data_IF_542570988015
#
_entry.id   IF_542570988015
#
_cell.length_a   1.000
_cell.length_b   1.000
_cell.length_c   1.000
_cell.angle_alpha   90.00
_cell.angle_beta   90.00
_cell.angle_gamma   90.00
#
_symmetry.space_group_name_H-M   'P 1'
#
loop_
_entity.id
_entity.type
_entity.pdbx_description
1 polymer ?
#
# COMPACT_ATOMS: atom_id res chain seq x y z
N UNK A 1 -12.97 -18.02 7.53
CA UNK A 1 -14.16 -17.73 6.67
C UNK A 1 -14.85 -16.38 7.12
N UNK A 2 -14.45 -16.02 8.52
CA UNK A 2 -15.12 -14.52 8.63
C UNK A 2 -14.80 -13.40 7.93
N UNK A 3 -13.35 -13.41 7.53
CA UNK A 3 -12.70 -12.70 7.07
C UNK A 3 -12.76 -12.56 5.61
N UNK A 4 -12.93 -13.74 4.96
CA UNK A 4 -13.17 -13.77 3.60
C UNK A 4 -15.18 -12.48 2.92
N UNK A 5 -15.99 -12.98 4.13
CA UNK A 5 -16.77 -12.24 4.28
C UNK A 5 -16.81 -10.87 4.19
N UNK A 6 -15.36 -10.00 5.16
CA UNK A 6 -14.90 -9.00 5.12
C UNK A 6 -14.75 -8.19 3.82
N UNK A 7 -14.41 -8.95 3.18
CA UNK A 7 -13.49 -8.84 1.67
C UNK A 7 -14.70 -8.55 0.63
N UNK A 8 -15.50 -9.32 0.78
CA UNK A 8 -16.36 -9.89 -0.85
C UNK A 8 -17.69 -8.48 0.08
N UNK A 9 -17.74 -8.03 1.04
CA UNK A 9 -18.76 -6.89 1.27
C UNK A 9 -17.29 -5.68 0.47
N UNK A 10 -18.44 -5.56 -0.84
CA UNK A 10 -18.70 -4.30 -1.46
C UNK A 10 -18.80 -3.11 -0.70
N UNK A 11 -17.52 -2.36 -0.05
CA UNK A 11 -17.95 -0.90 0.96
C UNK A 11 -18.72 -0.47 0.04
N UNK A 12 -20.11 0.18 1.00
CA UNK A 12 -20.78 0.74 0.34
C UNK A 12 -20.53 2.02 -0.49
N UNK A 13 -20.47 2.37 -2.17
CA UNK A 13 -19.82 3.41 -2.26
C UNK A 13 -20.57 4.82 -1.87
N UNK A 14 -19.89 5.13 -0.74
CA UNK A 14 -20.39 6.46 0.38
C UNK A 14 -20.72 8.05 -1.07
N UNK A 15 -20.27 7.56 -1.41
CA UNK A 15 -20.60 8.76 -2.87
C UNK A 15 -21.59 8.47 -3.60
N UNK A 16 -21.98 7.31 -3.82
CA UNK A 16 -23.71 7.16 -4.28
C UNK A 16 -24.78 6.37 -3.24
N UNK A 17 -24.41 6.28 -1.92
CA UNK A 17 -25.52 5.93 -1.13
C UNK A 17 -26.22 7.14 -0.58
N UNK A 18 -24.94 8.45 -0.44
CA UNK A 18 -25.79 9.67 0.96
C UNK A 18 -26.57 10.55 -0.46
N UNK A 19 -27.84 11.00 -0.83
CA UNK A 19 -28.16 11.48 -1.31
C UNK A 19 -27.78 12.47 -1.10
N UNK A 20 -26.62 13.80 -1.95
CA UNK A 20 -26.19 15.01 -1.82
C UNK A 20 -27.70 15.63 -1.55
N UNK A 21 -27.53 16.23 -0.37
CA UNK A 21 -28.73 17.37 -0.35
C UNK A 21 -29.00 18.30 -1.69
N UNK A 22 -29.78 18.03 -1.98
CA UNK A 22 -30.37 19.18 -3.56
C UNK A 22 -29.78 21.21 -3.06
N UNK A 23 -29.48 21.51 -1.75
CA UNK A 23 -29.72 22.50 -1.41
C UNK A 23 -28.09 23.14 -1.79
N UNK A 24 -27.77 24.20 -2.42
CA UNK A 24 -26.45 24.69 -3.02
C UNK A 24 -25.91 25.27 -1.48
N UNK A 25 -24.84 24.71 -1.27
CA UNK A 25 -23.62 24.78 -0.17
C UNK A 25 -23.32 26.94 -0.42
N UNK A 26 -23.45 27.42 -1.35
CA UNK A 26 -22.79 28.63 -1.95
C UNK A 26 -24.17 29.28 -1.71
N UNK A 27 -25.33 29.08 -1.95
CA UNK A 27 -26.34 30.12 -1.62
C UNK A 27 -26.51 30.07 0.18
N UNK A 28 -26.67 28.83 0.86
CA UNK A 28 -26.37 28.92 2.01
C UNK A 28 -25.84 29.82 2.50
N UNK A 29 -24.60 29.90 2.49
CA UNK A 29 -23.36 31.01 2.84
C UNK A 29 -23.40 31.98 2.35
N UNK A 30 -24.32 32.40 1.09
CA UNK A 30 -24.58 33.96 0.75
C UNK A 30 -25.71 34.65 1.63
N UNK A 31 -26.87 33.05 1.40
CA UNK A 31 -28.12 33.69 2.78
C UNK A 31 -27.37 33.78 4.23
N UNK A 32 -26.21 33.15 4.45
CA UNK A 32 -25.89 33.61 6.23
C UNK A 32 -25.16 34.46 6.05
N UNK A 33 -24.68 34.76 5.37
CA UNK A 33 -23.44 36.57 5.21
C UNK A 33 -24.42 37.32 5.34
N UNK A 34 -25.47 36.96 4.17
CA UNK A 34 -27.15 38.31 4.34
C UNK A 34 -27.29 38.55 5.52
N UNK A 35 -27.81 37.68 6.55
CA UNK A 35 -28.40 37.48 7.49
C UNK A 35 -27.57 37.93 8.64
N UNK A 36 -26.31 37.49 9.02
CA UNK A 36 -25.21 38.10 9.79
C UNK A 36 -25.19 40.06 9.31
N UNK A 37 -25.09 40.52 8.49
CA UNK A 37 -25.57 41.42 7.78
C UNK A 37 -26.28 42.42 8.46
N UNK A 38 -27.40 41.90 8.35
CA UNK A 38 -28.77 42.09 9.42
C UNK A 38 -28.92 41.95 10.67
N UNK A 39 -28.65 41.26 10.83
CA UNK A 39 -28.00 40.92 12.57
C UNK A 39 -27.60 42.33 13.34
N UNK A 40 -26.23 42.93 12.44
CA UNK A 40 -25.55 43.72 13.10
C UNK A 40 -25.62 44.84 12.67
N UNK A 41 -26.44 44.91 11.69
CA UNK A 41 -27.50 46.25 11.82
C UNK A 41 -28.54 46.51 12.76
N UNK A 42 -29.08 45.17 13.29
CA UNK A 42 -29.98 45.38 14.16
C UNK A 42 -28.87 45.24 15.48
N UNK A 43 -28.27 44.83 15.64
CA UNK A 43 -27.44 44.83 16.80
C UNK A 43 -27.28 46.13 17.02
N UNK A 44 -27.10 47.29 16.42
CA UNK A 44 -26.13 48.38 16.28
C UNK A 44 -27.20 49.21 16.75
N UNK A 45 -28.45 49.18 15.60
CA UNK A 45 -30.20 49.93 16.07
C UNK A 45 -30.22 49.88 17.96
N UNK A 46 -30.31 48.55 17.83
CA UNK A 46 -30.78 47.79 19.44
C UNK A 46 -30.20 48.65 20.32
N UNK A 47 -28.05 48.65 20.33
CA UNK A 47 -27.49 49.14 21.59
C UNK A 47 -27.44 50.97 21.47
N UNK A 48 -27.60 51.67 20.20
CA UNK A 48 -27.91 52.85 20.06
C UNK A 48 -29.02 53.17 21.02
N UNK A 49 -30.19 52.57 20.58
CA UNK A 49 -31.46 52.70 21.79
C UNK A 49 -31.35 53.11 22.90
N UNK A 50 -30.87 51.76 23.01
CA UNK A 50 -30.32 51.38 24.71
C UNK A 50 -29.78 52.33 25.28
N UNK A 51 -28.69 52.62 24.58
CA UNK A 51 -27.85 54.42 24.94
C UNK A 51 -28.40 55.20 25.13
N UNK A 52 -29.24 55.26 24.09
CA UNK A 52 -29.98 56.45 24.23
C UNK A 52 -31.23 56.39 25.36
N UNK A 53 -31.63 55.42 25.99
CA UNK A 53 -32.20 54.81 27.21
C UNK A 53 -31.60 55.51 28.44
N UNK A 54 -30.28 54.69 28.14
CA UNK A 54 -29.83 54.45 29.41
C UNK A 54 -29.21 56.23 29.83
N UNK A 55 -28.61 57.19 29.09
CA UNK A 55 -28.63 58.57 28.89
C UNK A 55 -29.80 59.35 29.88
N UNK A 56 -30.99 58.68 29.17
CA UNK A 56 -32.04 59.51 29.82
C UNK A 56 -32.58 59.30 31.43
N UNK A 57 -32.32 57.79 31.92
CA UNK A 57 -32.58 57.46 32.70
C UNK A 57 -31.81 58.52 34.32
N UNK A 58 -31.21 59.38 34.21
CA UNK A 58 -30.45 60.35 35.03
C UNK A 58 -31.18 61.41 35.24
N UNK A 59 -32.10 62.16 33.70
CA UNK A 59 -32.66 63.48 33.63
C UNK A 59 -33.81 62.71 34.09
N UNK A 60 -34.73 61.75 34.45
CA UNK A 60 -35.94 61.59 34.46
C UNK A 60 -36.28 60.80 36.46
N UNK A 61 -34.84 61.28 36.84
CA UNK A 61 -35.23 61.11 38.38
C UNK A 61 -36.45 62.17 39.06
N UNK A 62 -36.56 63.28 38.49
CA UNK A 62 -37.31 63.97 38.60
C UNK A 62 -39.39 63.68 38.56
N UNK A 63 -38.92 62.94 37.75
CA UNK A 63 -40.67 62.85 37.06
C UNK A 63 -40.97 61.81 37.57
N UNK A 64 -42.12 61.14 37.58
CA UNK A 64 -43.10 59.94 38.60
C UNK A 64 -43.26 58.05 37.74
N UNK A 65 -42.93 57.34 39.12
CA UNK A 65 -42.48 56.47 38.91
C UNK A 65 -43.13 54.97 37.94
N UNK A 66 -44.02 55.54 37.41
CA UNK A 66 -44.94 54.55 36.14
C UNK A 66 -43.71 54.74 34.88
N UNK A 67 -43.36 56.21 34.49
CA UNK A 67 -42.64 56.16 33.45
C UNK A 67 -41.31 55.22 33.45
N UNK A 68 -40.15 55.64 34.54
CA UNK A 68 -39.13 55.45 35.20
C UNK A 68 -39.27 53.36 34.88
N UNK A 69 -40.48 52.78 35.26
CA UNK A 69 -41.05 51.38 35.31
C UNK A 69 -41.08 51.03 33.82
N UNK A 70 -41.41 51.99 33.33
CA UNK A 70 -41.34 51.08 31.63
C UNK A 70 -40.15 51.10 31.01
N UNK A 71 -39.55 52.73 31.29
CA UNK A 71 -38.13 52.64 30.90
C UNK A 71 -36.94 51.52 30.88
N UNK A 72 -37.34 51.17 32.63
CA UNK A 72 -36.28 50.12 32.88
C UNK A 72 -37.18 48.84 32.16
N UNK A 73 -38.22 48.38 32.30
CA UNK A 73 -38.72 47.16 31.45
C UNK A 73 -38.34 47.13 29.68
N UNK A 74 -38.13 48.66 29.34
CA UNK A 74 -37.78 48.53 27.75
C UNK A 74 -36.11 48.21 28.05
N UNK A 75 -35.25 48.71 28.69
CA UNK A 75 -34.01 48.74 29.04
C UNK A 75 -33.63 46.80 28.96
N UNK A 76 -34.34 46.59 29.71
CA UNK A 76 -34.48 44.70 29.98
C UNK A 76 -34.76 44.23 29.03
N UNK A 77 -35.88 44.65 27.89
CA UNK A 77 -35.89 44.11 26.84
C UNK A 77 -35.39 44.04 25.60
N UNK A 78 -34.67 45.29 25.49
CA UNK A 78 -33.27 45.69 24.63
C UNK A 78 -32.17 44.58 24.95
N UNK A 79 -31.65 44.71 26.34
CA UNK A 79 -30.61 43.69 26.86
C UNK A 79 -31.00 42.19 26.71
N UNK A 80 -31.82 41.77 26.76
CA UNK A 80 -32.35 40.09 26.23
C UNK A 80 -32.24 40.01 24.79
N UNK A 81 -33.18 40.87 23.58
CA UNK A 81 -32.65 40.90 22.73
C UNK A 81 -31.35 40.89 21.94
N UNK A 82 -30.42 42.10 22.26
CA UNK A 82 -28.94 41.89 21.98
C UNK A 82 -28.22 40.94 22.58
N UNK A 83 -28.68 40.08 23.11
CA UNK A 83 -27.82 39.01 23.82
C UNK A 83 -28.36 37.72 22.68
N UNK A 84 -29.35 37.42 22.33
CA UNK A 84 -29.84 36.84 21.27
C UNK A 84 -29.37 36.73 20.10
N UNK A 85 -29.40 38.44 19.83
CA UNK A 85 -28.36 38.61 18.74
C UNK A 85 -27.48 38.24 18.53
N UNK A 86 -26.73 38.36 19.75
CA UNK A 86 -25.24 38.61 19.68
C UNK A 86 -24.95 36.55 19.94
N UNK A 87 -25.73 35.51 19.78
CA UNK A 87 -25.71 34.49 20.02
C UNK A 87 -25.86 33.86 18.63
N UNK A 88 -27.04 35.05 17.93
CA UNK A 88 -27.04 34.54 16.08
C UNK A 88 -25.84 34.72 15.42
N UNK A 89 -25.23 36.09 15.49
CA UNK A 89 -24.28 36.04 15.31
C UNK A 89 -22.95 34.92 15.48
N UNK A 90 -22.20 35.20 16.64
CA UNK A 90 -21.27 33.76 17.21
C UNK A 90 -21.83 32.47 16.43
N UNK A 91 -23.15 32.19 16.23
CA UNK A 91 -23.81 30.87 15.69
C UNK A 91 -23.30 31.00 14.02
N UNK A 92 -23.53 31.99 13.27
CA UNK A 92 -22.99 32.13 11.76
C UNK A 92 -21.58 32.59 11.77
N UNK A 93 -20.67 33.08 12.45
CA UNK A 93 -19.32 32.70 12.66
C UNK A 93 -18.75 31.72 12.68
N UNK A 94 -19.61 30.37 13.32
CA UNK A 94 -19.17 29.28 13.64
C UNK A 94 -19.56 28.77 12.14
N UNK A 95 -20.52 29.05 11.90
CA UNK A 95 -21.20 28.13 10.55
C UNK A 95 -20.48 28.61 9.52
N UNK A 96 -19.54 29.75 9.03
CA UNK A 96 -18.84 30.27 7.97
C UNK A 96 -17.42 29.66 8.60
N UNK A 97 -16.87 29.73 9.82
CA UNK A 97 -15.61 28.73 10.45
C UNK A 97 -15.49 27.36 9.92
N UNK A 98 -17.06 27.10 10.04
CA UNK A 98 -16.90 25.24 9.62
C UNK A 98 -17.38 25.18 8.28
N UNK A 99 -17.97 26.19 7.44
CA UNK A 99 -17.84 25.60 5.91
C UNK A 99 -16.32 25.83 5.87
N UNK A 100 -15.37 26.90 5.58
CA UNK A 100 -14.13 27.02 5.18
C UNK A 100 -12.92 25.70 5.79
N UNK A 101 -13.28 25.01 6.86
CA UNK A 101 -12.62 23.66 7.06
C UNK A 101 -13.46 22.67 6.11
N UNK A 102 -14.90 22.59 6.13
CA UNK A 102 -15.27 21.68 5.35
C UNK A 102 -14.71 21.76 3.80
N UNK A 103 -14.81 22.92 3.23
CA UNK A 103 -13.75 23.47 1.69
C UNK A 103 -12.42 22.87 1.94
N UNK A 104 -11.43 23.17 2.68
CA UNK A 104 -10.21 22.38 3.25
C UNK A 104 -10.08 21.04 2.98
N UNK A 105 -10.92 20.33 3.50
CA UNK A 105 -11.46 19.01 3.54
C UNK A 105 -11.54 18.84 2.40
N UNK A 106 -12.40 18.85 1.52
CA UNK A 106 -13.00 18.91 0.01
C UNK A 106 -12.11 18.94 -0.90
N UNK A 107 -10.96 19.90 -0.23
CA UNK A 107 -9.89 20.21 -1.29
C UNK A 107 -9.27 19.44 -1.12
N UNK A 108 -8.45 19.02 -0.05
CA UNK A 108 -7.60 17.84 0.32
C UNK A 108 -8.21 16.08 -0.50
N UNK A 109 -9.19 16.56 -0.09
CA UNK A 109 -9.95 14.67 -0.47
C UNK A 109 -9.95 14.91 -1.93
N UNK A 110 -9.92 15.87 -2.68
CA UNK A 110 -9.91 15.76 -4.20
C UNK A 110 -8.57 15.68 -4.77
N UNK A 111 -7.37 16.19 -3.77
CA UNK A 111 -6.41 15.95 -4.53
C UNK A 111 -5.57 14.32 -4.08
N UNK A 112 -5.55 14.37 -2.86
CA UNK A 112 -5.39 12.63 -3.06
C UNK A 112 -6.06 11.79 -3.67
N UNK A 113 -7.25 11.80 -4.56
CA UNK A 113 -7.81 11.28 -5.24
C UNK A 113 -7.15 11.24 -6.68
N UNK A 114 -6.76 12.40 -6.61
CA UNK A 114 -6.11 12.79 -7.91
C UNK A 114 -4.84 12.01 -8.26
N UNK A 115 -4.09 12.15 -6.96
CA UNK A 115 -2.56 11.47 -6.90
C UNK A 115 -3.00 9.69 -6.75
N UNK A 116 -3.92 9.31 -5.88
CA UNK A 116 -4.42 7.86 -6.01
C UNK A 116 -4.49 7.56 -7.63
N UNK A 117 -4.85 8.57 -8.54
CA UNK A 117 -5.27 8.14 -9.37
C UNK A 117 -4.04 8.02 -10.37
N UNK A 118 -3.27 9.05 -10.45
CA UNK A 118 -1.78 9.03 -10.81
C UNK A 118 -1.09 7.87 -10.84
N UNK A 119 -1.10 7.55 -9.41
CA UNK A 119 -0.24 6.45 -8.70
C UNK A 119 -0.79 4.92 -9.50
N UNK A 120 -2.16 4.95 -9.38
CA UNK A 120 -2.93 3.40 -10.49
C UNK A 120 -2.87 3.64 -11.90
N UNK A 121 -2.10 4.89 -12.34
CA UNK A 121 -1.70 5.09 -13.82
C UNK A 121 -0.19 4.64 -14.11
N UNK A 122 0.61 4.50 -13.13
CA UNK A 122 2.26 4.56 -13.17
C UNK A 122 2.03 2.84 -12.47
N UNK A 123 2.03 2.33 -11.77
CA UNK A 123 1.47 1.21 -11.41
C UNK A 123 0.68 0.02 -12.55
N UNK A 124 -0.03 0.77 -13.08
CA UNK A 124 -0.37 -0.02 -14.61
C UNK A 124 0.40 0.11 -15.87
N UNK A 125 1.40 0.99 -15.71
CA UNK A 125 2.69 1.21 -16.67
C UNK A 125 3.74 0.23 -16.40
N UNK A 126 4.08 0.45 -14.98
CA UNK A 126 4.79 -0.57 -14.61
C UNK A 126 4.56 -2.21 -14.75
N UNK A 127 3.60 -2.69 -14.76
CA UNK A 127 3.02 -4.40 -14.52
C UNK A 127 3.32 -4.57 -16.42
N UNK A 128 2.63 -3.72 -17.42
CA UNK A 128 3.59 -3.80 -18.79
C UNK A 128 4.85 -3.82 -19.17
N UNK A 129 5.50 -2.86 -18.37
CA UNK A 129 6.82 -2.63 -18.79
C UNK A 129 7.60 -4.22 -18.16
N UNK A 130 7.14 -4.65 -16.70
CA UNK A 130 7.99 -6.03 -16.13
C UNK A 130 7.23 -6.99 -17.13
N UNK A 131 5.87 -7.20 -17.67
CA UNK A 131 5.69 -8.16 -18.67
C UNK A 131 6.38 -8.20 -20.15
N UNK A 132 6.72 -6.98 -20.27
CA UNK A 132 7.83 -6.70 -21.49
C UNK A 132 9.12 -7.33 -21.21
N UNK A 133 9.57 -6.90 -20.13
CA UNK A 133 11.15 -7.61 -19.74
C UNK A 133 10.86 -8.98 -19.59
N UNK A 134 9.73 -9.67 -19.12
CA UNK A 134 9.88 -11.37 -18.59
C UNK A 134 9.92 -11.65 -20.05
N UNK A 135 9.06 -11.30 -21.27
CA UNK A 135 9.29 -11.66 -22.55
C UNK A 135 10.52 -11.56 -23.13
N UNK A 136 11.12 -10.52 -23.23
CA UNK A 136 12.55 -10.47 -23.57
C UNK A 136 13.26 -11.52 -22.81
N UNK A 137 13.27 -11.42 -21.74
CA UNK A 137 14.26 -12.52 -21.05
C UNK A 137 14.27 -13.74 -21.29
N UNK A 138 12.72 -14.24 -21.82
CA UNK A 138 12.83 -15.40 -22.07
C UNK A 138 12.97 -16.17 -23.72
N UNK A 139 12.89 -14.75 -24.16
CA UNK A 139 13.17 -14.70 -25.72
C UNK A 139 14.98 -15.20 -25.94
N UNK A 140 15.59 -14.30 -24.92
CA UNK A 140 17.16 -14.06 -24.82
C UNK A 140 17.44 -15.58 -24.15
N UNK A 141 16.49 -16.06 -22.66
CA UNK A 141 17.07 -17.29 -22.67
C UNK A 141 16.71 -18.76 -23.88
N UNK A 142 15.84 -18.57 -24.61
CA UNK A 142 15.48 -19.46 -25.46
C UNK A 142 17.15 -19.45 -26.57
N UNK A 143 17.17 -18.38 -26.56
CA UNK A 143 18.22 -18.22 -27.83
C UNK A 143 19.34 -18.56 -27.51
N UNK A 144 19.90 -18.59 -26.18
CA UNK A 144 20.77 -19.17 -25.78
C UNK A 144 21.02 -20.41 -25.72
N UNK A 145 19.98 -21.06 -25.11
CA UNK A 145 19.47 -22.52 -25.38
C UNK A 145 19.97 -23.07 -26.47
N UNK A 146 19.14 -22.49 -27.64
CA UNK A 146 19.21 -22.76 -29.08
C UNK A 146 21.10 -22.54 -29.26
N UNK A 147 21.58 -21.23 -29.34
CA UNK A 147 22.70 -21.76 -29.23
C UNK A 147 24.07 -22.53 -28.95
N UNK A 148 24.03 -22.60 -27.94
CA UNK A 148 24.37 -24.14 -26.62
C UNK A 148 23.89 -25.23 -27.71
N UNK A 149 23.26 -25.39 -27.64
CA UNK A 149 23.02 -27.20 -28.41
C UNK A 149 23.70 -26.78 -30.02
N UNK A 150 23.79 -25.82 -30.55
CA UNK A 150 24.28 -25.98 -31.95
C UNK A 150 26.26 -25.58 -31.62
N UNK A 151 26.18 -25.26 -30.74
CA UNK A 151 27.38 -25.19 -29.92
C UNK A 151 27.91 -27.27 -29.88
N UNK A 152 27.05 -27.94 -29.06
CA UNK A 152 27.28 -29.18 -28.69
C UNK A 152 27.13 -29.70 -29.87
N UNK A 153 26.26 -29.75 -30.77
CA UNK A 153 26.58 -30.32 -31.67
C UNK A 153 27.37 -30.40 -33.14
N UNK A 154 28.06 -28.74 -33.22
CA UNK A 154 29.42 -28.81 -34.42
C UNK A 154 30.42 -29.32 -33.67
N UNK A 155 30.99 -29.48 -32.16
CA UNK A 155 31.56 -29.87 -30.62
C UNK A 155 31.82 -31.66 -31.31
N UNK A 156 30.57 -32.19 -31.56
CA UNK A 156 30.50 -33.62 -31.87
C UNK A 156 30.54 -33.84 -32.98
N UNK A 157 30.43 -33.06 -34.39
CA UNK A 157 30.44 -33.37 -35.45
C UNK A 157 32.35 -32.93 -35.15
N UNK A 158 32.83 -31.95 -34.97
CA UNK A 158 34.12 -31.73 -34.79
C UNK A 158 35.18 -32.97 -34.28
N UNK A 159 34.63 -33.49 -33.64
CA UNK A 159 35.09 -34.93 -33.22
C UNK A 159 35.19 -35.85 -33.76
N UNK A 160 33.87 -35.58 -34.87
CA UNK A 160 33.93 -37.26 -35.53
C UNK A 160 34.67 -37.13 -36.59
N UNK A 161 34.80 -35.84 -37.43
CA UNK A 161 35.46 -35.48 -38.52
C UNK A 161 37.17 -35.58 -38.12
N UNK A 162 37.67 -35.09 -36.65
CA UNK A 162 38.77 -35.80 -35.82
C UNK A 162 39.16 -37.37 -36.10
N UNK A 163 38.29 -37.74 -35.33
CA UNK A 163 38.23 -39.11 -35.75
C UNK A 163 38.37 -40.06 -36.79
N UNK A 164 37.34 -39.10 -37.87
CA UNK A 164 37.51 -39.89 -39.22
C UNK A 164 39.02 -39.76 -39.40
N UNK A 165 39.73 -38.61 -39.55
CA UNK A 165 40.69 -37.75 -40.08
C UNK A 165 41.68 -38.75 -39.30
N UNK A 166 42.03 -39.19 -38.32
CA UNK A 166 42.82 -39.97 -37.37
C UNK A 166 42.76 -41.70 -38.37
N UNK A 167 41.32 -42.13 -38.24
CA UNK A 167 41.18 -43.97 -39.36
C UNK A 167 41.93 -43.44 -40.88
N UNK A 168 41.40 -42.14 -41.36
CA UNK A 168 42.57 -42.04 -42.88
C UNK A 168 43.58 -41.62 -42.84
N UNK A 169 44.35 -41.22 -41.89
CA UNK A 169 45.75 -40.99 -41.73
C UNK A 169 46.59 -42.36 -41.21
N UNK A 170 46.05 -43.99 -41.52
CA UNK A 170 47.17 -44.65 -41.77
C UNK A 170 48.43 -44.69 -42.01
N UNK A 171 49.54 -43.81 -42.09
CA UNK A 171 51.18 -43.66 -42.44
C UNK A 171 51.21 -42.62 -40.97
N UNK A 172 52.58 -42.91 -40.62
CA UNK A 172 53.16 -42.24 -39.51
C UNK A 172 54.13 -40.72 -39.77
N UNK A 173 53.18 -39.73 -39.51
CA UNK A 173 54.02 -38.31 -39.39
C UNK A 173 54.53 -38.36 -38.24
N UNK A 174 56.09 -38.83 -38.42
CA UNK A 174 57.05 -38.31 -37.61
C UNK A 174 56.87 -37.74 -36.26
N UNK A 175 57.65 -38.13 -35.12
CA UNK A 175 57.65 -36.53 -34.27
C UNK A 175 58.82 -36.38 -34.56
N UNK A 176 58.65 -34.58 -34.48
CA UNK A 176 60.02 -33.75 -34.54
C UNK A 176 60.04 -32.68 -33.27
N UNK A 177 61.22 -33.18 -32.53
CA UNK A 177 61.54 -32.56 -31.20
C UNK A 177 61.20 -31.02 -31.51
N UNK A 178 60.92 -29.85 -30.68
CA UNK A 178 61.59 -28.90 -30.39
C UNK A 178 60.89 -28.20 -29.29
N UNK A 179 62.01 -28.72 -28.32
CA UNK A 179 61.76 -28.06 -27.01
C UNK A 179 60.97 -26.27 -26.54
N UNK A 180 60.53 -26.13 -25.56
CA UNK A 180 60.66 -24.83 -24.88
C UNK A 180 59.47 -24.90 -24.23
N UNK A 181 60.06 -24.65 -22.73
CA UNK A 181 59.50 -23.77 -21.93
C UNK A 181 58.38 -23.94 -20.63
N UNK A 182 58.77 -24.74 -19.60
CA UNK A 182 58.52 -24.70 -18.44
C UNK A 182 56.78 -24.86 -17.80
N UNK A 183 57.05 -25.95 -17.06
CA UNK A 183 56.48 -25.22 -15.47
C UNK A 183 55.23 -25.42 -15.39
N UNK A 184 54.25 -26.03 -14.97
CA UNK A 184 53.53 -26.87 -13.51
C UNK A 184 52.94 -28.05 -13.41
N UNK A 185 53.96 -28.65 -13.13
CA UNK A 185 53.16 -29.99 -12.08
C UNK A 185 52.61 -29.63 -11.06
N UNK A 186 51.37 -30.39 -10.50
CA UNK A 186 51.19 -31.29 -9.36
C UNK A 186 49.66 -32.01 -9.41
N UNK A 187 49.92 -33.11 -10.00
CA UNK A 187 49.04 -34.10 -9.76
C UNK A 187 49.31 -34.69 -8.45
N UNK A 188 48.31 -34.46 -7.56
CA UNK A 188 48.47 -35.17 -6.73
C UNK A 188 47.27 -34.60 -5.67
N UNK A 189 46.36 -35.70 -5.60
CA UNK A 189 45.24 -36.60 -4.61
C UNK A 189 44.24 -37.22 -5.48
N UNK A 190 44.66 -38.95 -5.33
CA UNK A 190 43.88 -39.84 -5.96
C UNK A 190 43.48 -40.03 -4.43
N UNK A 191 41.86 -40.56 -4.00
CA UNK A 191 41.55 -41.46 -3.36
C UNK A 191 40.23 -40.67 -2.82
N UNK A 192 38.94 -41.85 -3.08
CA UNK A 192 38.21 -42.31 -2.87
C UNK A 192 36.62 -41.69 -2.84
N UNK A 193 35.88 -42.35 -4.19
CA UNK A 193 34.11 -42.88 -3.44
C UNK A 193 33.66 -41.84 -2.39
N UNK A 194 32.68 -41.16 -3.48
CA UNK A 194 31.45 -41.52 -3.28
C UNK A 194 30.34 -40.42 -4.40
N UNK A 195 29.32 -41.83 -4.61
CA UNK A 195 27.91 -41.10 -4.63
C UNK A 195 27.81 -39.38 -6.04
N UNK A 196 28.10 -39.73 -7.11
CA UNK A 196 26.73 -39.68 -8.03
C UNK A 196 25.80 -38.75 -7.16
N UNK A 197 25.62 -37.41 -7.19
CA UNK A 197 24.32 -37.03 -6.59
C UNK A 197 24.01 -36.12 -8.16
N UNK A 198 23.65 -36.33 -9.06
CA UNK A 198 22.78 -35.69 -10.66
C UNK A 198 21.84 -34.22 -9.50
N UNK A 199 22.30 -32.89 -9.63
CA UNK A 199 21.49 -32.26 -9.56
C UNK A 199 20.18 -32.04 -10.86
N UNK A 200 19.68 -33.21 -11.16
CA UNK A 200 18.09 -32.82 -11.05
C UNK A 200 17.41 -32.70 -10.27
N UNK A 201 16.71 -31.13 -10.32
CA UNK A 201 15.50 -30.76 -9.74
C UNK A 201 14.89 -31.29 -9.36
N UNK A 202 14.65 -32.05 -8.30
CA UNK A 202 13.11 -33.13 -8.43
C UNK A 202 12.02 -32.35 -8.63
N UNK A 203 11.37 -33.19 -9.07
CA UNK A 203 9.78 -32.73 -9.86
C UNK A 203 9.29 -32.37 -8.30
N UNK A 204 8.88 -31.46 -7.78
CA UNK A 204 8.36 -31.72 -6.62
C UNK A 204 7.02 -32.04 -6.97
N UNK A 205 6.46 -33.26 -6.16
CA UNK A 205 5.09 -33.03 -6.37
C UNK A 205 4.07 -31.95 -5.65
N UNK A 206 3.25 -31.42 -6.33
CA UNK A 206 2.48 -30.23 -5.66
C UNK A 206 1.06 -31.03 -5.00
N UNK A 207 1.61 -31.75 -3.98
CA UNK A 207 1.34 -32.51 -3.21
C UNK A 207 0.26 -30.81 -1.46
N UNK A 208 -0.81 -30.75 -1.35
CA UNK A 208 -2.02 -29.90 -0.42
C UNK A 208 -1.67 -28.47 -1.24
N UNK A 209 -2.94 -28.28 -1.75
CA UNK A 209 -3.29 -26.29 -2.10
C UNK A 209 -3.84 -25.96 -0.97
N UNK A 210 -2.60 -25.73 0.05
CA UNK A 210 -2.75 -24.41 1.13
C UNK A 210 -2.85 -23.04 0.48
N UNK A 211 -3.88 -23.01 0.46
CA UNK A 211 -4.37 -21.58 -0.55
C UNK A 211 -3.45 -20.06 -0.10
N UNK A 212 -2.03 -20.45 0.09
CA UNK A 212 -1.20 -19.01 -0.10
C UNK A 212 -1.39 -17.88 -0.90
N UNK A 213 -2.97 -18.03 -1.59
CA UNK A 213 -3.10 -16.90 -2.10
C UNK A 213 -3.05 -16.00 -1.79
N UNK A 214 -2.54 -15.27 -0.30
CA UNK A 214 -2.25 -14.03 -0.10
C UNK A 214 -1.09 -12.90 -0.02
N UNK A 215 -0.19 -13.74 0.11
CA UNK A 215 1.32 -13.34 -0.13
C UNK A 215 2.56 -14.59 -0.75
N UNK A 216 3.13 -13.99 -1.88
CA UNK A 216 4.16 -14.80 -2.78
C UNK A 216 5.36 -14.82 -2.09
N UNK A 217 5.71 -13.52 -0.95
CA UNK A 217 6.68 -14.37 -0.19
C UNK A 217 6.43 -15.22 0.75
N UNK A 218 5.98 -15.31 1.40
CA UNK A 218 5.14 -16.69 1.83
C UNK A 218 4.93 -18.08 1.58
N UNK A 219 4.24 -18.04 0.18
CA UNK A 219 4.60 -19.04 -0.90
C UNK A 219 5.93 -19.95 -1.05
N UNK A 220 7.09 -18.49 -1.46
CA UNK A 220 8.25 -19.14 -1.61
C UNK A 220 9.22 -19.55 -0.52
N UNK A 221 8.71 -19.16 0.44
CA UNK A 221 9.31 -19.73 1.79
C UNK A 221 8.68 -21.07 2.10
N UNK A 222 7.31 -21.16 1.97
CA UNK A 222 6.73 -22.84 2.16
C UNK A 222 7.00 -23.60 1.26
N UNK A 223 7.35 -23.03 -0.17
CA UNK A 223 8.22 -24.39 -1.47
C UNK A 223 9.64 -24.36 -0.29
N UNK A 224 10.60 -23.82 -0.34
CA UNK A 224 11.78 -24.07 0.46
C UNK A 224 11.73 -24.72 1.69
N UNK A 225 10.76 -24.55 2.88
CA UNK A 225 10.36 -25.73 4.18
C UNK A 225 9.94 -26.80 3.34
N UNK A 226 9.24 -27.46 2.44
CA UNK A 226 9.14 -28.34 1.99
C UNK A 226 10.28 -29.27 1.11
N UNK A 227 11.05 -28.74 0.33
CA UNK A 227 12.34 -29.08 0.38
C UNK A 227 13.42 -29.15 1.01
N UNK A 228 13.65 -28.66 2.18
CA UNK A 228 14.16 -29.22 3.44
C UNK A 228 13.57 -30.44 4.10
N UNK A 229 12.30 -30.75 4.24
CA UNK A 229 11.60 -31.80 5.15
C UNK A 229 11.81 -32.99 3.96
N UNK A 230 12.28 -32.64 2.48
CA UNK A 230 12.09 -33.36 1.21
C UNK A 230 13.46 -34.28 1.35
N UNK A 231 14.17 -33.15 1.80
CA UNK A 231 15.83 -33.79 1.71
C UNK A 231 16.06 -34.44 3.15
N UNK A 232 15.37 -34.79 4.33
CA UNK A 232 15.01 -35.19 5.85
C UNK A 232 15.72 -33.91 6.74
N UNK A 233 16.33 -33.14 6.29
CA UNK A 233 16.95 -31.88 7.04
C UNK A 233 16.19 -30.80 8.29
N UNK A 234 15.08 -31.74 9.12
CA UNK A 234 14.60 -31.34 10.02
C UNK A 234 15.50 -30.29 10.67
N UNK A 235 16.41 -30.31 12.00
CA UNK A 235 16.88 -29.70 12.39
C UNK A 235 17.50 -27.83 11.62
N UNK A 236 17.81 -28.01 10.42
CA UNK A 236 17.16 -26.22 9.63
C UNK A 236 16.07 -25.96 9.68
N UNK A 237 14.96 -26.74 9.26
CA UNK A 237 13.72 -26.39 8.80
C UNK A 237 13.14 -25.84 10.19
N UNK A 238 13.42 -26.51 11.51
CA UNK A 238 12.67 -26.31 12.39
C UNK A 238 12.66 -24.85 12.88
N UNK A 239 14.47 -23.93 12.96
CA UNK A 239 14.83 -23.19 13.21
C UNK A 239 14.17 -21.84 12.78
N UNK A 240 14.09 -22.32 11.21
CA UNK A 240 14.12 -21.69 9.99
C UNK A 240 12.20 -21.12 9.79
N UNK A 241 11.45 -22.14 10.20
CA UNK A 241 9.97 -21.55 10.89
C UNK A 241 9.73 -20.91 12.08
N UNK A 242 10.18 -21.34 13.38
CA UNK A 242 10.61 -20.49 14.34
C UNK A 242 11.13 -18.63 14.30
N UNK A 243 12.07 -18.86 13.59
CA UNK A 243 12.70 -17.51 13.08
C UNK A 243 11.47 -16.51 12.81
N UNK A 244 11.31 -16.85 11.52
CA UNK A 244 10.24 -16.48 10.41
C UNK A 244 8.81 -15.95 10.89
N UNK A 245 8.49 -17.28 11.77
CA UNK A 245 7.06 -16.55 12.58
C UNK A 245 7.38 -15.38 14.11
N UNK A 246 9.02 -15.31 14.26
CA UNK A 246 8.76 -14.38 15.17
C UNK A 246 9.15 -13.52 14.35
N UNK A 247 9.11 -12.94 13.17
CA UNK A 247 9.89 -11.63 12.49
C UNK A 247 8.37 -11.13 11.66
N UNK A 248 7.59 -12.09 11.68
CA UNK A 248 5.91 -11.75 11.14
C UNK A 248 4.93 -11.16 11.98
N UNK A 249 5.18 -11.98 13.54
CA UNK A 249 4.54 -11.23 14.70
C UNK A 249 5.04 -10.25 15.04
N UNK A 250 6.02 -10.24 14.77
CA UNK A 250 7.15 -8.30 14.95
C UNK A 250 6.29 -7.57 14.49
N UNK A 251 6.20 -7.92 13.35
CA UNK A 251 6.27 -7.29 11.85
C UNK A 251 4.43 -6.78 11.54
N UNK A 252 4.14 -7.63 11.89
CA UNK A 252 2.25 -7.66 11.35
C UNK A 252 1.62 -8.03 12.46
N UNK A 253 1.94 -8.09 13.88
CA UNK A 253 1.30 -8.72 15.09
C UNK A 253 0.81 -10.19 14.90
N UNK A 254 0.28 -10.63 16.25
CA UNK A 254 -0.19 -12.17 16.18
C UNK A 254 -1.50 -12.46 15.80
N UNK A 255 -2.20 -11.28 15.19
CA UNK A 255 -3.60 -11.79 14.27
C UNK A 255 -3.66 -11.19 12.58
N UNK A 256 -2.05 -11.18 12.36
CA UNK A 256 -2.50 -11.15 10.86
C UNK A 256 -2.26 -12.72 10.22
N UNK A 257 -2.83 -12.48 8.94
CA UNK A 257 -3.41 -13.91 8.53
C UNK A 257 -2.43 -14.87 7.67
N UNK A 258 -0.83 -13.92 7.88
CA UNK A 258 0.24 -14.60 7.21
C UNK A 258 0.88 -15.37 8.65
N UNK A 259 0.47 -14.70 9.99
CA UNK A 259 1.13 -15.44 10.99
C UNK A 259 0.45 -16.88 11.23
N UNK A 260 -0.99 -16.73 11.00
CA UNK A 260 -1.79 -17.62 10.63
C UNK A 260 -1.27 -18.81 9.78
N UNK A 261 -1.11 -18.26 8.72
CA UNK A 261 -0.95 -19.61 7.27
C UNK A 261 0.82 -19.84 7.81
N UNK A 262 1.59 -19.13 9.07
CA UNK A 262 2.89 -19.31 9.59
C UNK A 262 2.64 -20.65 10.00
N UNK A 263 1.82 -20.77 11.29
CA UNK A 263 1.51 -21.68 12.05
C UNK A 263 1.24 -22.84 11.28
N UNK A 264 0.09 -22.54 10.52
CA UNK A 264 -0.39 -24.08 9.82
C UNK A 264 0.62 -25.08 8.72
N UNK A 265 1.54 -23.97 8.39
CA UNK A 265 2.77 -24.24 7.49
C UNK A 265 3.62 -25.49 8.99
N UNK A 266 3.91 -24.67 9.91
CA UNK A 266 4.65 -25.25 10.98
C UNK A 266 4.04 -26.49 11.35
N UNK A 267 2.64 -26.53 11.72
CA UNK A 267 1.91 -28.03 12.39
C UNK A 267 2.32 -29.02 11.18
N UNK A 268 2.19 -28.79 9.95
CA UNK A 268 2.64 -29.94 8.89
C UNK A 268 3.92 -30.47 9.31
N UNK A 269 5.12 -29.45 9.05
CA UNK A 269 6.54 -29.84 9.64
C UNK A 269 6.49 -30.74 11.01
N UNK A 270 5.60 -30.70 11.99
CA UNK A 270 5.91 -31.28 13.09
C UNK A 270 4.80 -32.35 13.39
N UNK A 271 4.03 -33.10 12.12
CA UNK A 271 3.52 -33.76 12.26
C UNK A 271 4.19 -35.55 11.71
#
# INVERSE_FOLDING_TARGET
MRLLKWREKKHPNWKTEIPRPSLDRGKIVDETKSAMKYLENLHDEYKRILDQLLEQLPALSECGDDKNSLIKQKVDFLKKNLVVIERGLDDSQIFLTLNNIVENIENEVRENEDEIGSLKERIKALKVENNSLRRDLSMTQRKLVESEEQSVTLEVERDHLAFINTLLCEEPCLEETSDEGESLDLSFIDEKSASDTESSFPNIPCFIEIDCSLNPRLKIFYNLVMGYIAKGSYEIAAPLCKTTLQDLQDKYGPEHPDVVAMMDIITIVYR
#
